data_IF_625106589014
#
_entry.id   IF_625106589014
#
_cell.length_a   1.000
_cell.length_b   1.000
_cell.length_c   1.000
_cell.angle_alpha   90.00
_cell.angle_beta   90.00
_cell.angle_gamma   90.00
#
_symmetry.space_group_name_H-M   'P 1'
#
loop_
_entity.id
_entity.type
_entity.pdbx_description
1 polymer ?
#
# COMPACT_ATOMS: atom_id res chain seq x y z
N UNK A 1 -0.77 9.20 -12.01
CA UNK A 1 -0.28 8.37 -10.92
C UNK A 1 -0.55 9.05 -9.34
N UNK A 2 -1.88 8.52 -8.75
CA UNK A 2 -1.32 8.74 -7.30
C UNK A 2 -0.70 7.35 -6.51
N UNK A 3 -0.01 8.36 -5.97
CA UNK A 3 1.52 7.41 -4.86
C UNK A 3 1.47 8.12 -3.06
N UNK A 4 1.37 6.82 -2.97
CA UNK A 4 1.28 6.74 -1.50
C UNK A 4 2.83 6.81 -0.36
N UNK A 5 3.28 7.70 -0.08
CA UNK A 5 4.81 7.37 0.58
C UNK A 5 4.25 6.36 1.89
N UNK A 6 5.38 5.02 1.94
CA UNK A 6 5.86 4.58 2.75
C UNK A 6 6.29 5.10 3.93
N UNK A 7 6.34 3.81 4.93
CA UNK A 7 7.51 4.71 6.50
C UNK A 7 6.81 4.38 7.90
N UNK A 8 6.38 3.22 7.63
CA UNK A 8 6.14 2.62 8.91
C UNK A 8 5.01 2.88 9.72
N UNK A 9 4.74 2.98 11.18
CA UNK A 9 3.88 3.26 11.49
C UNK A 9 4.09 3.30 13.17
N UNK A 10 3.28 3.71 14.07
CA UNK A 10 3.26 3.60 15.34
C UNK A 10 2.13 3.49 16.45
N UNK A 11 2.10 2.41 17.33
CA UNK A 11 1.23 1.99 17.95
C UNK A 11 1.18 2.31 19.47
N UNK A 12 2.00 3.17 20.35
CA UNK A 12 2.66 2.92 21.91
C UNK A 12 3.35 4.43 21.80
N UNK A 13 3.61 4.84 22.67
CA UNK A 13 4.40 6.39 23.37
C UNK A 13 6.10 6.09 22.76
N UNK A 14 6.58 4.67 23.00
CA UNK A 14 7.56 4.63 22.50
C UNK A 14 7.51 5.18 21.41
N UNK A 15 7.31 4.16 20.46
CA UNK A 15 7.14 3.99 18.95
C UNK A 15 6.76 5.16 18.12
N UNK A 16 6.19 6.25 18.86
CA UNK A 16 5.33 7.54 18.49
C UNK A 16 6.02 8.36 19.07
N UNK A 17 6.93 8.60 19.92
CA UNK A 17 7.83 9.24 20.18
C UNK A 17 8.75 9.77 19.59
N UNK A 18 9.17 11.70 19.79
CA UNK A 18 9.97 12.11 18.66
C UNK A 18 11.84 11.50 17.89
N UNK A 19 11.85 11.23 17.11
CA UNK A 19 12.94 10.78 16.91
C UNK A 19 13.06 9.05 17.02
N UNK A 20 11.92 8.14 17.34
CA UNK A 20 11.51 7.33 16.78
C UNK A 20 11.92 6.63 15.39
N UNK A 21 11.93 5.64 15.04
CA UNK A 21 12.88 4.99 13.51
C UNK A 21 11.39 3.97 13.23
N UNK A 22 10.32 4.01 14.29
CA UNK A 22 9.32 3.02 13.88
C UNK A 22 8.64 3.94 12.67
N UNK A 23 8.22 5.07 12.31
CA UNK A 23 7.96 5.61 10.97
C UNK A 23 8.51 6.81 10.83
N UNK A 24 8.18 7.26 9.68
CA UNK A 24 8.91 8.66 8.94
C UNK A 24 7.63 9.79 9.72
N UNK A 25 8.60 10.50 10.57
CA UNK A 25 7.98 11.60 11.17
C UNK A 25 8.56 12.78 10.36
N UNK A 26 8.50 13.30 9.35
CA UNK A 26 8.98 14.11 8.93
C UNK A 26 8.46 13.96 7.19
N UNK A 27 7.76 14.63 6.54
CA UNK A 27 7.02 14.35 5.69
C UNK A 27 7.84 15.25 4.18
N UNK A 28 9.05 16.01 4.45
CA UNK A 28 9.84 16.87 3.63
C UNK A 28 11.58 16.46 3.54
N UNK A 29 11.64 16.11 2.84
CA UNK A 29 13.53 16.10 2.85
C UNK A 29 14.25 15.07 1.90
N UNK A 30 15.06 14.51 2.31
CA UNK A 30 16.16 13.50 1.67
C UNK A 30 15.95 11.90 2.02
N UNK A 31 15.35 11.80 3.04
CA UNK A 31 14.66 10.49 3.53
C UNK A 31 13.49 10.24 3.28
N UNK A 32 12.86 10.57 2.29
CA UNK A 32 11.93 10.13 1.31
C UNK A 32 12.87 8.83 0.66
N UNK A 33 12.54 8.05 0.41
CA UNK A 33 13.23 6.96 -0.09
C UNK A 33 12.63 6.68 -1.44
N UNK A 34 13.40 7.03 -2.56
CA UNK A 34 13.16 7.14 -3.60
C UNK A 34 12.53 8.31 -4.83
N UNK A 35 12.27 9.64 -3.70
CA UNK A 35 11.94 10.73 -4.60
C UNK A 35 13.14 12.34 -3.87
N UNK A 36 14.51 11.44 -3.86
CA UNK A 36 15.63 12.41 -3.23
C UNK A 36 15.27 12.75 -5.15
N UNK A 37 15.27 14.41 -5.85
CA UNK A 37 14.75 14.65 -7.04
C UNK A 37 16.50 14.55 -7.10
N UNK A 38 17.74 14.43 -6.65
CA UNK A 38 18.51 14.67 -7.02
C UNK A 38 19.33 13.43 -7.60
N UNK A 39 19.11 12.22 -7.36
CA UNK A 39 18.92 10.49 -7.39
C UNK A 39 17.71 10.06 -7.72
N UNK A 40 16.96 10.16 -8.57
CA UNK A 40 15.36 9.17 -8.35
C UNK A 40 15.43 7.89 -9.57
N UNK A 41 14.71 7.15 -8.49
CA UNK A 41 14.93 5.76 -9.01
C UNK A 41 13.60 5.13 -8.83
N UNK A 42 13.55 3.87 -9.89
CA UNK A 42 12.72 2.99 -10.42
C UNK A 42 11.54 3.80 -10.89
N UNK A 43 10.32 3.84 -10.37
CA UNK A 43 9.11 4.67 -10.71
C UNK A 43 9.39 6.02 -10.67
N UNK A 44 10.26 6.42 -10.32
CA UNK A 44 10.56 8.22 -10.02
C UNK A 44 11.72 8.43 -11.13
N UNK A 45 12.11 7.55 -11.77
CA UNK A 45 13.57 7.64 -12.78
C UNK A 45 12.30 8.18 -13.87
N UNK A 46 11.81 9.41 -13.99
CA UNK A 46 11.20 9.72 -15.33
C UNK A 46 11.72 9.96 -16.78
N UNK A 47 13.65 10.15 -16.67
CA UNK A 47 14.88 10.03 -17.39
C UNK A 47 14.75 8.61 -18.08
N UNK A 48 14.56 7.66 -17.33
CA UNK A 48 14.90 6.04 -18.06
C UNK A 48 14.01 5.87 -19.18
N UNK A 49 14.17 5.57 -19.71
CA UNK A 49 13.63 5.43 -21.28
C UNK A 49 12.31 3.42 -20.80
N UNK A 50 12.87 2.68 -19.65
CA UNK A 50 12.54 1.45 -19.74
C UNK A 50 11.65 2.05 -18.72
N UNK A 51 11.18 3.09 -17.93
CA UNK A 51 9.81 3.47 -16.93
C UNK A 51 8.38 3.54 -17.61
N UNK A 52 7.01 2.50 -17.22
CA UNK A 52 6.48 1.86 -17.58
C UNK A 52 5.55 3.68 -17.35
N UNK A 53 5.79 4.54 -16.46
CA UNK A 53 5.47 5.80 -16.14
C UNK A 53 5.55 7.05 -16.10
N UNK A 54 7.30 7.01 -17.11
CA UNK A 54 8.09 8.42 -17.94
C UNK A 54 7.21 9.27 -18.25
N UNK A 55 6.04 9.31 -18.61
CA UNK A 55 5.37 10.03 -19.69
C UNK A 55 4.40 10.92 -18.50
N UNK A 56 4.12 9.66 -17.47
CA UNK A 56 2.88 10.31 -16.77
C UNK A 56 2.65 11.27 -16.05
N UNK A 57 1.82 12.45 -15.21
CA UNK A 57 1.76 13.26 -14.14
C UNK A 57 1.55 12.30 -13.09
N UNK A 58 2.51 12.91 -11.71
CA UNK A 58 2.13 12.41 -10.82
C UNK A 58 1.37 13.10 -9.63
N UNK A 59 0.80 12.50 -8.59
CA UNK A 59 0.18 13.24 -7.76
C UNK A 59 0.85 11.71 -6.09
N UNK A 60 1.26 12.71 -5.82
CA UNK A 60 2.65 12.34 -4.61
C UNK A 60 1.78 12.77 -3.19
N UNK A 61 1.57 11.60 -2.44
CA UNK A 61 1.20 12.05 -1.21
C UNK A 61 2.40 11.42 0.02
N UNK A 62 3.04 12.71 0.72
CA UNK A 62 4.06 12.30 1.68
C UNK A 62 2.98 11.48 2.85
N UNK A 63 4.04 11.00 3.50
CA UNK A 63 3.39 10.51 4.46
C UNK A 63 4.13 10.79 6.01
N UNK A 64 3.79 11.13 7.17
CA UNK A 64 4.63 11.27 8.25
C UNK A 64 3.38 11.09 9.67
N UNK A 65 2.31 10.63 9.45
CA UNK A 65 1.45 9.93 10.14
C UNK A 65 1.06 9.13 11.41
N UNK A 66 1.88 8.15 10.52
CA UNK A 66 2.15 6.79 11.73
C UNK A 66 0.98 6.07 11.58
N UNK A 67 0.16 6.30 10.35
CA UNK A 67 -1.42 5.82 10.37
C UNK A 67 -1.75 5.15 9.27
N UNK A 68 -0.67 4.53 8.43
CA UNK A 68 -1.33 3.90 7.10
C UNK A 68 -1.75 5.40 5.86
N UNK A 69 -2.00 6.30 6.32
CA UNK A 69 -2.70 6.96 5.71
C UNK A 69 -4.29 6.99 6.29
N UNK A 70 -4.68 6.09 6.65
CA UNK A 70 -6.18 6.06 6.81
C UNK A 70 -6.76 6.44 8.25
N UNK A 71 -5.92 7.22 9.12
CA UNK A 71 -6.31 8.30 10.52
C UNK A 71 -7.03 9.53 10.04
N UNK A 72 -7.96 9.56 11.13
CA UNK A 72 -8.47 11.25 11.12
C UNK A 72 -8.96 11.09 13.14
N UNK A 73 -7.93 11.15 13.68
CA UNK A 73 -7.54 11.08 15.03
C UNK A 73 -6.54 12.01 15.77
N UNK A 74 -6.09 12.22 16.98
CA UNK A 74 -5.00 13.07 17.77
C UNK A 74 -5.44 12.08 19.36
N UNK A 75 -4.26 11.28 19.09
CA UNK A 75 -3.97 10.31 20.26
C UNK A 75 -3.07 10.72 21.45
N UNK A 76 -3.50 10.59 22.59
CA UNK A 76 -2.37 10.99 23.90
C UNK A 76 -1.71 9.44 24.36
N UNK A 77 -1.06 9.59 23.41
CA UNK A 77 0.08 8.22 23.95
C UNK A 77 0.49 8.17 25.46
N UNK A 78 0.86 9.32 26.07
CA UNK A 78 1.98 9.84 27.11
C UNK A 78 1.77 11.01 27.74
N UNK A 79 1.51 11.45 28.82
CA UNK A 79 1.72 13.44 28.99
C UNK A 79 2.95 13.87 27.98
N UNK A 80 4.10 12.86 27.40
CA UNK A 80 4.35 14.02 27.00
C UNK A 80 4.69 13.46 25.14
N UNK A 81 3.86 12.41 24.55
CA UNK A 81 3.71 11.92 23.41
C UNK A 81 1.88 12.35 23.04
N UNK A 82 1.94 12.99 22.29
CA UNK A 82 0.79 13.21 21.58
C UNK A 82 0.60 13.52 19.55
N UNK A 83 0.40 12.46 19.53
CA UNK A 83 0.65 12.24 17.70
C UNK A 83 -0.54 12.53 16.65
N UNK A 84 -1.12 13.44 15.84
CA UNK A 84 -1.64 13.50 15.00
C UNK A 84 -2.02 12.68 13.96
N UNK A 85 -2.58 11.70 13.92
CA UNK A 85 -3.12 10.55 13.00
C UNK A 85 -4.42 11.50 11.76
N UNK A 86 -3.44 12.01 10.70
CA UNK A 86 -4.41 12.71 10.23
C UNK A 86 -4.28 12.37 8.71
N UNK A 87 -3.81 11.38 8.58
CA UNK A 87 -3.29 10.15 7.10
C UNK A 87 -4.00 10.27 6.20
N UNK A 88 -5.42 10.16 6.57
CA UNK A 88 -6.75 10.34 5.95
C UNK A 88 -7.29 11.70 5.14
N UNK A 89 -6.85 12.48 6.19
CA UNK A 89 -7.27 14.09 6.18
C UNK A 89 -6.05 14.35 5.08
N UNK A 90 -4.30 14.02 5.06
CA UNK A 90 -3.17 14.50 4.22
C UNK A 90 -3.60 13.94 2.46
N UNK A 91 -4.27 12.57 2.74
CA UNK A 91 -4.72 12.35 1.74
C UNK A 91 -5.73 12.29 0.58
N UNK A 92 -6.70 12.88 1.69
CA UNK A 92 -7.70 13.22 0.71
C UNK A 92 -7.22 14.69 0.02
N UNK A 93 -6.55 15.35 0.99
CA UNK A 93 -6.21 16.49 0.25
C UNK A 93 -5.70 16.78 -1.08
N UNK A 94 -4.81 15.48 -1.34
CA UNK A 94 -3.55 15.36 -2.30
C UNK A 94 -4.77 14.61 -3.47
N UNK A 95 -6.04 13.85 -2.78
CA UNK A 95 -6.77 13.54 -4.62
C UNK A 95 -7.75 14.23 -4.67
N UNK A 96 -8.03 15.41 -4.00
CA UNK A 96 -8.36 16.72 -3.95
C UNK A 96 -7.57 17.40 -5.36
N UNK A 97 -6.33 17.39 -5.41
CA UNK A 97 -5.53 18.01 -6.28
C UNK A 97 -5.70 17.14 -7.47
N UNK A 98 -5.66 15.15 -7.31
CA UNK A 98 -6.04 14.43 -8.26
C UNK A 98 -7.06 15.18 -9.13
N UNK A 99 -8.50 15.10 -8.50
CA UNK A 99 -9.40 15.77 -9.82
C UNK A 99 -9.28 16.85 -9.80
N UNK A 100 -8.86 17.84 -8.92
CA UNK A 100 -9.27 19.35 -9.35
C UNK A 100 -7.96 19.44 -10.60
N UNK A 101 -6.71 19.06 -10.90
CA UNK A 101 -5.85 19.36 -11.88
C UNK A 101 -5.87 17.60 -13.01
N UNK A 102 -6.47 17.28 -12.62
CA UNK A 102 -6.28 15.58 -14.07
C UNK A 102 -8.14 14.91 -13.85
N UNK A 103 -8.93 15.65 -13.48
CA UNK A 103 -10.09 15.23 -13.58
C UNK A 103 -11.07 14.94 -15.02
N UNK A 104 -9.90 14.85 -15.98
CA UNK A 104 -10.47 13.98 -17.92
C UNK A 104 -9.31 12.85 -17.78
N UNK A 105 -8.50 12.38 -16.57
CA UNK A 105 -7.85 11.44 -16.98
C UNK A 105 -8.60 10.56 -17.23
N UNK A 106 -7.52 9.46 -18.41
CA UNK A 106 -8.43 8.28 -18.70
C UNK A 106 -7.53 6.89 -18.21
N UNK A 107 -6.54 7.26 -17.69
CA UNK A 107 -5.72 5.87 -16.80
C UNK A 107 -5.14 6.68 -15.58
N UNK A 108 -6.23 6.10 -14.48
CA UNK A 108 -4.99 6.37 -13.22
C UNK A 108 -4.80 4.97 -12.47
N UNK A 109 -3.51 5.02 -12.40
CA UNK A 109 -2.69 4.24 -11.47
C UNK A 109 -2.77 4.43 -10.33
N UNK A 110 -3.32 3.97 -9.34
CA UNK A 110 -3.10 4.19 -7.72
C UNK A 110 -2.39 3.26 -7.15
N UNK A 111 -1.58 3.73 -6.25
CA UNK A 111 -0.37 2.93 -5.81
C UNK A 111 0.76 3.15 -4.51
N UNK A 112 1.04 2.45 -3.89
CA UNK A 112 1.92 3.21 -2.91
C UNK A 112 2.66 2.04 -2.32
N UNK A 113 4.05 1.82 -1.38
CA UNK A 113 4.98 0.95 -1.19
C UNK A 113 4.57 1.13 0.44
N UNK A 114 4.88 0.08 1.19
CA UNK A 114 4.92 -0.13 2.32
C UNK A 114 3.59 0.66 3.15
N UNK A 115 3.68 1.16 4.23
CA UNK A 115 2.76 1.60 4.71
C UNK A 115 1.98 2.53 3.66
N UNK A 116 2.52 2.64 2.59
CA UNK A 116 1.58 3.91 1.20
C UNK A 116 0.50 2.36 0.23
N UNK A 117 0.80 1.50 0.56
CA UNK A 117 0.06 0.12 -0.47
C UNK A 117 -1.07 0.37 0.69
N UNK A 118 -1.33 0.42 1.59
CA UNK A 118 -2.23 -0.65 2.22
C UNK A 118 -3.45 0.46 2.35
N UNK A 119 -4.02 2.48 1.67
CA UNK A 119 -4.68 2.78 1.44
C UNK A 119 -5.23 2.62 -0.04
N UNK A 120 -4.09 2.11 -0.88
CA UNK A 120 -4.44 2.45 -2.57
C UNK A 120 -5.68 1.55 -3.08
N UNK A 121 -6.19 0.45 -2.49
CA UNK A 121 -7.55 -0.34 -2.92
C UNK A 121 -8.88 1.10 -3.42
N UNK A 122 -8.87 1.15 -1.53
CA UNK A 122 -9.66 2.19 -1.36
C UNK A 122 -10.03 3.62 -2.11
N UNK A 123 -8.82 3.92 -2.32
CA UNK A 123 -8.73 5.07 -2.87
C UNK A 123 -8.79 5.23 -4.30
N UNK A 124 -7.92 3.70 -4.83
CA UNK A 124 -8.64 2.95 -6.28
C UNK A 124 -10.20 3.01 -6.42
N UNK A 125 -10.89 2.58 -5.47
CA UNK A 125 -12.30 3.01 -6.07
C UNK A 125 -12.55 3.99 -5.92
N UNK A 126 -12.14 4.53 -4.69
CA UNK A 126 -13.16 6.41 -5.23
C UNK A 126 -12.55 6.96 -6.61
N UNK A 127 -11.09 7.10 -6.65
CA UNK A 127 -11.15 7.60 -8.45
C UNK A 127 -11.64 6.98 -8.90
N UNK A 128 -12.72 5.59 -9.21
CA UNK A 128 -13.20 5.18 -9.70
C UNK A 128 -14.94 5.51 -9.84
N UNK A 129 -15.28 6.02 -8.88
CA UNK A 129 -16.77 7.01 -8.12
C UNK A 129 -16.64 8.42 -9.14
N UNK A 130 -15.57 8.90 -8.58
CA UNK A 130 -15.23 10.04 -9.23
C UNK A 130 -14.72 10.46 -10.69
N UNK A 131 -13.59 9.64 -11.19
CA UNK A 131 -13.71 9.20 -12.71
C UNK A 131 -14.10 8.35 -13.54
N UNK A 132 -15.60 8.16 -13.93
CA UNK A 132 -16.03 7.30 -14.21
C UNK A 132 -15.50 6.43 -15.52
N UNK A 133 -14.86 7.09 -16.36
CA UNK A 133 -14.56 7.51 -17.85
C UNK A 133 -12.98 6.81 -17.90
N UNK A 134 -12.44 7.03 -16.67
CA UNK A 134 -11.05 6.36 -16.57
C UNK A 134 -10.81 5.00 -16.32
N UNK A 135 -9.67 4.12 -16.80
CA UNK A 135 -9.01 2.95 -16.58
C UNK A 135 -8.31 2.92 -14.75
N UNK A 136 -8.75 2.50 -14.03
CA UNK A 136 -8.25 1.98 -12.50
C UNK A 136 -7.26 1.24 -12.59
N UNK A 137 -5.72 1.01 -12.32
CA UNK A 137 -5.50 0.10 -11.97
C UNK A 137 -4.53 0.44 -10.68
N UNK A 138 -4.91 -0.62 -9.43
CA UNK A 138 -3.88 -0.24 -8.05
C UNK A 138 -3.06 -1.84 -7.80
N UNK A 139 -2.27 -0.84 -7.78
CA UNK A 139 -0.73 -1.50 -7.17
C UNK A 139 -0.24 -1.30 -5.70
N UNK A 140 -0.29 -2.02 -4.91
CA UNK A 140 -0.25 -2.43 -3.30
C UNK A 140 1.55 -3.20 -3.04
N UNK A 141 2.47 -2.28 -3.40
CA UNK A 141 3.68 -2.47 -3.05
C UNK A 141 4.32 -2.97 -1.41
N UNK A 142 4.55 -3.97 -1.25
CA UNK A 142 5.11 -4.43 0.54
C UNK A 142 4.16 -4.27 1.52
N UNK A 143 3.24 -4.53 1.46
CA UNK A 143 2.37 -4.42 2.24
C UNK A 143 1.07 -5.52 2.55
N UNK A 144 1.65 -7.14 2.01
CA UNK A 144 0.66 -8.28 1.75
C UNK A 144 0.82 -8.87 2.74
N UNK A 145 1.23 -8.91 4.24
CA UNK A 145 1.63 -9.97 5.09
C UNK A 145 0.31 -9.65 6.15
N UNK A 146 -0.38 -8.99 6.32
CA UNK A 146 -0.97 -8.32 7.61
C UNK A 146 -2.67 -9.12 7.19
N UNK A 147 -2.92 -10.06 7.83
CA UNK A 147 -4.20 -10.88 8.11
C UNK A 147 -5.28 -9.84 8.27
N UNK A 148 -5.99 -10.13 8.23
CA UNK A 148 -7.87 -9.31 8.33
C UNK A 148 -7.77 -10.21 9.74
N UNK A 149 -7.91 -9.80 11.86
CA UNK A 149 -8.01 -9.72 12.64
C UNK A 149 -9.13 -8.64 13.26
N UNK A 150 -9.86 -8.91 13.70
CA UNK A 150 -11.13 -8.27 14.21
C UNK A 150 -10.85 -7.59 15.74
N UNK A 151 -9.97 -8.18 16.17
CA UNK A 151 -9.43 -7.44 17.24
C UNK A 151 -8.28 -6.19 16.91
N UNK A 152 -7.32 -6.95 15.96
CA UNK A 152 -5.98 -5.68 15.39
C UNK A 152 -6.80 -4.73 14.66
N UNK A 153 -7.60 -5.15 14.12
CA UNK A 153 -8.57 -4.36 12.85
C UNK A 153 -9.07 -3.05 14.12
N UNK A 154 -10.01 -3.56 14.89
CA UNK A 154 -10.65 -2.51 16.26
C UNK A 154 -9.75 -1.57 17.27
N UNK A 155 -8.54 -2.45 17.43
CA UNK A 155 -7.63 -2.08 18.08
C UNK A 155 -6.57 -0.70 17.84
N UNK A 156 -6.33 -1.29 16.15
CA UNK A 156 -5.61 0.10 15.17
C UNK A 156 -6.97 1.40 14.79
N UNK A 157 -8.40 0.76 14.64
CA UNK A 157 -9.56 2.06 14.34
C UNK A 157 -9.31 2.49 15.70
N UNK A 158 -9.21 2.05 16.92
CA UNK A 158 -9.43 3.00 17.99
C UNK A 158 -8.50 4.28 18.60
N UNK A 159 -7.11 3.69 17.93
CA UNK A 159 -5.90 4.59 17.85
C UNK A 159 -5.44 5.22 16.84
N UNK A 160 -5.96 5.04 15.99
CA UNK A 160 -5.72 6.41 14.73
C UNK A 160 -7.40 6.61 14.16
N UNK A 161 -8.45 6.29 14.99
CA UNK A 161 -10.17 6.70 14.07
C UNK A 161 -9.54 6.30 13.04
N UNK A 162 -9.45 4.91 12.17
CA UNK A 162 -9.39 4.67 10.68
C UNK A 162 -10.57 4.72 10.58
N UNK A 163 -11.79 4.10 11.27
CA UNK A 163 -13.12 3.55 10.87
C UNK A 163 -14.14 5.29 10.82
N UNK A 164 -14.14 6.16 11.01
CA UNK A 164 -14.92 7.40 10.79
C UNK A 164 -14.46 7.46 9.43
N UNK A 165 -13.33 6.71 8.32
CA UNK A 165 -13.19 7.68 7.64
C UNK A 165 -13.64 6.16 6.35
N UNK A 166 -14.44 5.72 6.43
CA UNK A 166 -15.16 4.25 5.55
C UNK A 166 -15.94 5.04 4.87
N UNK A 167 -15.65 4.79 3.25
CA UNK A 167 -16.36 5.67 2.54
C UNK A 167 -18.01 4.94 2.28
N UNK A 168 -19.51 5.76 2.57
CA UNK A 168 -20.25 5.82 2.30
C UNK A 168 -21.00 4.84 1.21
N UNK A 169 -20.47 3.81 0.82
CA UNK A 169 -20.71 2.49 0.04
C UNK A 169 -21.76 1.56 0.50
N UNK A 170 -23.02 1.19 -0.07
CA UNK A 170 -23.62 0.77 -0.01
C UNK A 170 -22.77 -1.05 0.61
N UNK A 171 -21.86 -1.09 -0.06
CA UNK A 171 -21.29 -2.91 0.62
C UNK A 171 -21.09 -2.42 2.00
N UNK A 172 -20.12 -1.08 2.75
CA UNK A 172 -20.08 -1.34 3.82
C UNK A 172 -20.74 -0.74 4.84
N UNK A 173 -22.40 -0.99 4.72
CA UNK A 173 -23.69 -0.75 5.63
C UNK A 173 -23.29 -1.71 6.52
N UNK A 174 -23.15 -1.60 7.63
CA UNK A 174 -23.46 -2.18 8.88
C UNK A 174 -22.38 -2.89 9.52
N UNK A 175 -20.69 -2.36 8.74
CA UNK A 175 -19.69 -2.90 8.99
C UNK A 175 -19.01 -2.18 9.95
N UNK A 176 -18.33 -2.52 11.27
CA UNK A 176 -17.60 -2.36 12.69
C UNK A 176 -16.28 -2.23 12.04
N UNK A 177 -15.38 -1.09 13.08
CA UNK A 177 -14.16 -1.08 13.08
C UNK A 177 -13.44 -2.72 13.08
N UNK A 178 -14.15 -3.26 13.34
CA UNK A 178 -13.68 -4.95 13.68
C UNK A 178 -13.62 -5.73 12.05
N UNK A 179 -14.57 -4.93 11.33
CA UNK A 179 -14.03 -5.36 9.33
C UNK A 179 -13.56 -4.46 8.91
N UNK A 180 -12.74 -4.08 8.71
CA UNK A 180 -12.16 -2.69 8.58
C UNK A 180 -10.47 -2.56 8.60
N UNK A 181 -9.52 -3.94 7.84
CA UNK A 181 -8.24 -4.23 8.47
C UNK A 181 -7.56 -4.30 6.86
N UNK A 182 -6.34 -4.38 6.74
CA UNK A 182 -5.74 -4.11 5.37
C UNK A 182 -5.95 -5.05 4.22
N UNK A 183 -6.36 -6.07 4.59
CA UNK A 183 -6.67 -6.84 3.37
C UNK A 183 -8.59 -6.89 2.86
N UNK A 184 -8.85 -5.91 3.94
CA UNK A 184 -10.54 -5.43 4.30
C UNK A 184 -10.55 -4.59 2.56
N UNK A 185 -9.55 -3.68 2.62
CA UNK A 185 -9.98 -2.39 1.79
C UNK A 185 -10.19 -3.04 0.23
N UNK A 186 -8.88 -4.55 0.09
CA UNK A 186 -9.12 -4.51 -1.14
C UNK A 186 -11.00 -5.51 -1.42
N UNK A 187 -11.38 -6.50 -0.36
CA UNK A 187 -12.81 -6.77 -0.66
C UNK A 187 -13.46 -5.45 -0.35
N UNK A 188 -13.71 -4.81 -0.31
CA UNK A 188 -14.73 -3.41 0.23
C UNK A 188 -14.43 -2.84 -1.80
N UNK A 189 -13.47 -2.44 -1.60
CA UNK A 189 -13.41 -1.70 -2.94
C UNK A 189 -13.57 -2.61 -3.98
N UNK A 190 -12.81 -3.31 -4.52
CA UNK A 190 -13.60 -4.56 -5.24
C UNK A 190 -14.98 -4.74 -5.57
N UNK A 191 -15.86 -5.35 -4.28
CA UNK A 191 -17.48 -5.23 -4.31
C UNK A 191 -17.64 -3.66 -4.66
N UNK A 192 -17.30 -3.01 -4.42
CA UNK A 192 -17.97 -1.35 -5.30
C UNK A 192 -17.67 -0.87 -6.32
N UNK A 193 -16.29 -1.33 -6.62
CA UNK A 193 -15.36 -0.93 -7.78
C UNK A 193 -15.38 -1.65 -8.90
N UNK A 194 -16.28 -2.58 -8.75
CA UNK A 194 -15.88 -4.54 -9.45
C UNK A 194 -14.77 -4.22 -10.82
N UNK A 195 -14.81 -2.68 -11.66
CA UNK A 195 -14.27 -2.20 -13.19
C UNK A 195 -12.55 -2.07 -12.74
N UNK A 196 -12.48 -2.07 -11.61
CA UNK A 196 -10.99 -1.45 -10.88
C UNK A 196 -10.04 -2.90 -10.94
N UNK A 197 -9.11 -2.65 -11.22
CA UNK A 197 -8.05 -3.66 -11.26
C UNK A 197 -7.24 -3.61 -10.06
N UNK A 198 -6.74 -5.28 -9.27
CA UNK A 198 -6.24 -5.10 -8.14
C UNK A 198 -4.84 -6.07 -8.33
N UNK A 199 -3.71 -5.54 -7.84
CA UNK A 199 -2.46 -6.48 -7.95
C UNK A 199 -1.58 -5.72 -6.18
N UNK A 200 -0.86 -6.82 -6.72
CA UNK A 200 0.40 -6.97 -5.32
C UNK A 200 1.51 -7.03 -5.52
N UNK A 201 2.53 -6.24 -5.12
CA UNK A 201 3.77 -7.06 -4.88
C UNK A 201 4.53 -7.53 -3.87
N UNK A 202 5.14 -8.35 -3.60
CA UNK A 202 5.43 -8.16 -2.02
C UNK A 202 7.05 -9.57 -2.30
N UNK A 203 7.75 -9.71 -1.49
CA UNK A 203 8.64 -10.24 -1.24
C UNK A 203 8.69 -11.35 0.14
N UNK A 204 8.68 -12.87 -0.39
CA UNK A 204 8.39 -13.73 0.37
C UNK A 204 8.77 -14.01 2.23
N UNK A 205 10.00 -13.35 2.24
CA UNK A 205 10.13 -12.94 3.37
C UNK A 205 10.99 -11.29 3.98
N UNK A 206 10.40 -10.66 3.27
CA UNK A 206 10.62 -8.87 3.62
C UNK A 206 10.73 -8.43 5.02
N UNK A 207 11.51 -8.07 5.31
CA UNK A 207 11.93 -8.13 6.90
C UNK A 207 11.34 -6.97 7.43
N UNK A 208 10.66 -5.84 6.74
CA UNK A 208 9.93 -5.00 7.48
C UNK A 208 8.45 -5.07 7.55
N UNK A 209 7.78 -6.06 6.71
CA UNK A 209 6.34 -6.99 6.81
C UNK A 209 6.70 -8.48 8.19
N UNK A 210 7.85 -8.66 8.51
CA UNK A 210 7.79 -9.55 8.86
C UNK A 210 8.13 -9.04 10.41
N UNK A 211 9.21 -8.00 11.20
CA UNK A 211 8.65 -7.31 12.06
C UNK A 211 7.49 -6.64 12.43
N UNK A 212 6.73 -5.88 11.44
CA UNK A 212 5.66 -5.31 11.99
C UNK A 212 4.42 -6.72 11.76
N UNK A 213 4.59 -7.95 11.45
CA UNK A 213 3.55 -8.99 11.47
C UNK A 213 3.98 -9.22 13.01
N UNK A 214 5.07 -9.84 13.42
CA UNK A 214 5.37 -10.22 14.79
C UNK A 214 4.29 -9.15 16.01
N UNK A 215 5.27 -7.90 15.67
CA UNK A 215 4.37 -6.89 16.57
C UNK A 215 2.70 -7.04 16.56
N UNK A 216 1.91 -7.02 15.45
CA UNK A 216 0.83 -7.01 14.90
C UNK A 216 -0.06 -8.52 16.27
N UNK A 217 1.12 -9.87 16.23
CA UNK A 217 1.24 -11.21 17.23
C UNK A 217 0.90 -11.99 16.30
N UNK A 218 1.49 -11.91 15.10
CA UNK A 218 1.64 -12.77 14.05
C UNK A 218 2.91 -13.58 14.27
N UNK A 219 3.58 -13.45 15.36
CA UNK A 219 4.78 -14.11 15.50
C UNK A 219 5.18 -15.44 15.07
N UNK A 220 6.13 -15.67 14.50
CA UNK A 220 6.21 -17.42 13.76
C UNK A 220 5.31 -17.96 12.63
N UNK A 221 4.43 -16.96 12.47
CA UNK A 221 3.65 -17.25 11.02
C UNK A 221 5.11 -17.59 10.27
N UNK A 222 4.69 -18.14 8.98
CA UNK A 222 5.71 -17.92 7.43
C UNK A 222 5.37 -17.01 6.58
N UNK A 223 5.76 -15.97 6.16
CA UNK A 223 5.29 -14.66 6.42
C UNK A 223 4.97 -14.82 4.76
N UNK A 224 5.49 -15.64 3.90
CA UNK A 224 4.91 -15.92 2.28
C UNK A 224 3.42 -16.71 3.02
N UNK A 225 3.64 -17.73 3.07
CA UNK A 225 2.14 -18.35 3.63
C UNK A 225 0.76 -17.55 4.10
N UNK A 226 1.28 -16.64 4.80
CA UNK A 226 0.37 -15.15 4.94
C UNK A 226 -0.10 -14.16 3.77
N UNK A 227 1.37 -13.84 2.97
CA UNK A 227 0.47 -13.38 2.12
C UNK A 227 -0.42 -13.86 1.49
N UNK A 228 -0.10 -15.50 0.53
CA UNK A 228 -0.96 -15.78 -0.11
C UNK A 228 -2.16 -16.01 0.37
N UNK A 229 -2.02 -16.35 2.21
CA UNK A 229 -3.41 -16.42 2.67
C UNK A 229 -4.24 -15.20 2.23
N UNK A 230 -3.98 -13.81 2.40
CA UNK A 230 -4.21 -12.84 2.45
C UNK A 230 -4.82 -12.75 0.70
N UNK A 231 -4.12 -13.28 -0.17
CA UNK A 231 -4.35 -12.83 -1.54
C UNK A 231 -5.67 -13.78 -1.72
N UNK A 232 -5.37 -15.09 -1.26
CA UNK A 232 -6.40 -16.02 -1.11
C UNK A 232 -7.91 -15.32 -0.68
N UNK A 233 -7.97 -15.22 0.64
CA UNK A 233 -9.07 -14.17 1.33
C UNK A 233 -9.46 -12.88 0.41
N UNK A 234 -8.76 -12.14 -0.45
CA UNK A 234 -9.21 -11.20 -0.84
C UNK A 234 -10.07 -11.98 -2.28
N UNK A 235 -9.67 -12.67 -3.05
CA UNK A 235 -10.19 -13.57 -4.25
C UNK A 235 -11.51 -14.21 -3.46
N UNK A 236 -11.58 -15.05 -2.53
CA UNK A 236 -12.69 -15.80 -2.18
C UNK A 236 -13.88 -14.34 -1.31
N UNK A 237 -13.19 -13.10 -1.26
CA UNK A 237 -14.42 -12.14 -0.71
C UNK A 237 -15.04 -11.62 -2.55
N UNK A 238 -14.76 -12.04 -4.05
CA UNK A 238 -14.82 -12.08 -5.34
C UNK A 238 -13.96 -10.88 -6.06
N UNK A 239 -12.96 -10.83 -5.41
CA UNK A 239 -12.40 -9.91 -5.82
C UNK A 239 -10.78 -10.40 -7.04
N UNK A 240 -10.30 -10.12 -7.93
CA UNK A 240 -9.27 -10.75 -8.39
C UNK A 240 -8.40 -9.95 -8.57
N UNK A 241 -7.45 -10.48 -7.75
CA UNK A 241 -5.82 -9.66 -7.41
C UNK A 241 -4.58 -10.59 -8.53
N UNK A 242 -3.74 -9.86 -9.12
CA UNK A 242 -2.98 -10.56 -9.35
C UNK A 242 -1.80 -10.24 -8.44
N UNK A 243 -0.74 -11.34 -8.19
CA UNK A 243 -0.10 -10.98 -7.68
C UNK A 243 1.73 -11.36 -8.14
N UNK A 244 2.84 -10.45 -7.26
CA UNK A 244 3.96 -10.51 -7.99
C UNK A 244 4.76 -10.99 -6.64
N UNK A 245 4.81 -12.41 -5.99
CA UNK A 245 6.09 -12.66 -5.03
C UNK A 245 7.29 -12.77 -5.26
N UNK A 246 7.94 -12.00 -4.90
CA UNK A 246 9.75 -12.00 -4.85
C UNK A 246 10.01 -12.87 -3.93
N UNK A 247 11.69 -13.97 -3.97
CA UNK A 247 12.28 -14.18 -3.13
C UNK A 247 12.38 -12.76 -2.35
N UNK A 248 13.00 -13.74 -1.10
CA UNK A 248 13.85 -12.67 0.15
C UNK A 248 13.49 -11.85 0.68
N UNK A 249 14.17 -11.03 1.33
CA UNK A 249 14.00 -10.37 2.56
C UNK A 249 13.60 -8.53 2.38
N UNK A 250 13.89 -7.87 0.64
CA UNK A 250 14.01 -6.96 0.37
C UNK A 250 12.52 -6.38 0.90
N UNK A 251 12.91 -5.12 1.06
CA UNK A 251 11.00 -4.34 1.56
C UNK A 251 10.95 -3.44 0.37
N UNK A 252 10.39 -3.42 -0.21
CA UNK A 252 9.66 -2.21 -1.38
C UNK A 252 10.52 -2.68 -2.63
N UNK A 253 9.85 -2.52 -3.99
CA UNK A 253 10.33 -2.60 -5.34
C UNK A 253 10.18 -0.48 -5.98
N UNK A 254 9.35 -0.59 -6.08
CA UNK A 254 8.72 0.66 -6.67
C UNK A 254 9.43 1.74 -7.51
N UNK A 255 9.95 2.24 -5.55
CA UNK A 255 11.36 3.34 -5.75
C UNK A 255 12.72 2.93 -5.96
N UNK A 256 12.89 1.61 -6.04
CA UNK A 256 14.25 1.44 -6.24
C UNK A 256 14.71 0.64 -7.68
N UNK A 257 16.31 0.48 -7.94
CA UNK A 257 16.53 0.31 -9.08
C UNK A 257 15.89 -1.41 -9.27
N UNK A 258 16.04 -2.11 -8.56
CA UNK A 258 15.07 -3.89 -8.37
C UNK A 258 13.90 -3.84 -9.11
N UNK A 259 13.18 -2.72 -9.34
CA UNK A 259 11.96 -2.36 -10.60
C UNK A 259 12.03 -2.74 -12.02
N UNK A 260 13.65 -2.60 -12.32
CA UNK A 260 14.34 -2.72 -13.39
C UNK A 260 15.05 -4.53 -13.56
N UNK A 261 15.50 -4.64 -12.82
CA UNK A 261 16.40 -5.98 -12.77
C UNK A 261 15.99 -7.07 -12.47
N UNK A 262 13.95 -7.11 -11.61
CA UNK A 262 13.94 -8.46 -10.85
C UNK A 262 13.25 -9.02 -12.00
N UNK A 263 13.72 -10.28 -11.94
CA UNK A 263 13.17 -11.54 -12.56
C UNK A 263 12.82 -12.76 -11.93
N UNK A 264 11.72 -13.60 -11.83
CA UNK A 264 11.33 -14.64 -10.79
C UNK A 264 10.70 -15.59 -11.83
N UNK A 265 11.39 -16.62 -11.80
CA UNK A 265 11.08 -17.91 -12.97
C UNK A 265 10.61 -17.89 -14.46
N UNK A 266 11.83 -16.39 -14.46
CA UNK A 266 11.92 -16.33 -16.16
C UNK A 266 10.93 -14.91 -16.51
N UNK A 267 9.88 -14.40 -15.65
CA UNK A 267 9.18 -13.12 -15.72
C UNK A 267 9.77 -12.24 -15.22
N UNK A 268 9.56 -11.12 -15.82
CA UNK A 268 10.30 -9.97 -15.24
C UNK A 268 9.40 -9.16 -14.82
N UNK A 269 9.99 -8.61 -13.43
CA UNK A 269 9.09 -7.73 -13.31
C UNK A 269 8.52 -6.28 -13.71
N UNK A 270 9.53 -5.54 -14.28
CA UNK A 270 9.50 -4.55 -15.39
C UNK A 270 8.69 -4.91 -16.22
N UNK A 271 8.52 -6.28 -17.32
CA UNK A 271 7.57 -6.47 -17.93
C UNK A 271 6.39 -6.67 -17.79
N UNK A 272 5.80 -6.78 -16.48
CA UNK A 272 5.24 -7.64 -15.89
C UNK A 272 4.51 -6.21 -15.77
N UNK A 273 4.86 -5.56 -14.89
CA UNK A 273 4.55 -3.81 -14.33
C UNK A 273 4.14 -2.88 -15.53
N UNK A 274 4.68 -3.65 -16.87
CA UNK A 274 4.20 -2.49 -17.91
C UNK A 274 3.14 -2.98 -18.42
N UNK A 275 2.88 -4.14 -18.32
CA UNK A 275 1.36 -4.86 -18.62
C UNK A 275 0.51 -4.78 -18.48
N UNK A 276 0.68 -4.44 -16.63
CA UNK A 276 -0.25 -4.40 -15.88
C UNK A 276 -0.69 -2.95 -15.79
N UNK A 277 -0.35 -1.72 -16.04
CA UNK A 277 -0.42 -0.49 -15.96
C UNK A 277 -1.62 -0.47 -17.29
N UNK A 278 -0.63 -0.93 -18.51
CA UNK A 278 -1.51 -0.93 -19.82
C UNK A 278 -2.74 -1.17 -19.62
N UNK A 279 -3.27 -1.79 -18.56
CA UNK A 279 -4.70 -2.65 -19.10
C UNK A 279 -4.65 -4.17 -19.61
N UNK A 280 -3.47 -4.83 -19.42
CA UNK A 280 -3.45 -6.36 -20.06
C UNK A 280 -3.54 -6.82 -18.66
N UNK A 281 -3.50 -8.32 -19.14
CA UNK A 281 -3.55 -8.88 -17.96
C UNK A 281 -2.64 -9.92 -17.65
N UNK A 282 -1.97 -10.21 -16.59
CA UNK A 282 -0.86 -10.57 -16.09
C UNK A 282 -0.84 -11.94 -15.43
N UNK A 283 0.29 -12.84 -15.60
CA UNK A 283 0.07 -14.02 -14.72
C UNK A 283 -0.06 -14.00 -13.16
N UNK A 284 -0.47 -14.27 -12.37
CA UNK A 284 0.70 -14.74 -11.20
C UNK A 284 1.95 -15.04 -11.31
N UNK A 285 3.01 -14.26 -10.51
CA UNK A 285 4.27 -14.68 -10.61
C UNK A 285 4.29 -15.26 -8.89
N UNK A 286 5.14 -16.37 -8.66
CA UNK A 286 5.18 -16.81 -7.90
C UNK A 286 6.60 -16.92 -7.48
N UNK A 287 7.56 -17.30 -6.43
CA UNK A 287 8.99 -17.66 -6.21
C UNK A 287 8.58 -19.06 -6.02
N UNK A 288 9.29 -20.24 -6.32
CA UNK A 288 8.77 -21.49 -6.11
C UNK A 288 9.99 -21.74 -5.57
N UNK A 289 10.26 -23.26 -4.70
CA UNK A 289 10.74 -24.16 -3.92
C UNK A 289 11.51 -22.95 -2.83
N UNK A 290 12.45 -22.68 -2.15
CA UNK A 290 12.89 -22.04 -1.61
C UNK A 290 12.92 -20.69 -0.82
N UNK A 291 12.59 -20.16 -2.20
CA UNK A 291 12.25 -18.35 -1.95
C UNK A 291 13.23 -17.56 -1.35
N UNK A 292 14.84 -18.11 -1.21
CA UNK A 292 14.94 -17.77 -0.13
C UNK A 292 15.33 -17.25 0.68
N UNK A 293 14.51 -18.65 1.91
CA UNK A 293 14.32 -18.84 2.87
C UNK A 293 15.25 -18.16 3.95
N UNK A 294 15.26 -17.13 4.64
CA UNK A 294 15.87 -16.77 5.65
C UNK A 294 16.57 -17.93 6.62
N UNK A 295 18.23 -18.12 6.85
CA UNK A 295 18.22 -18.99 7.41
C UNK A 295 17.90 -18.32 9.00
N UNK A 296 17.84 -19.09 9.69
CA UNK A 296 16.78 -18.69 11.47
C UNK A 296 18.03 -19.11 12.21
#
# INVERSE_FOLDING_TARGET
VLYFQGGGACFSADMCAEGSDSYFQVATGAQVTGTDTRDPSGIFDLNDPDNPFRDWSFVYVPYCTGDLHLGDNVNEYSDEVTVSHKGFVNASAAYDTLLDEFGDAREVFVTGSSAGGVPAPMFGALVADDLPDARVSVLADASGAYPSSPAINAAIGALWGTFENVPDWPENEGLTAEDWGVTDLFVQAGAHAPDVRFARYDNAYDEVQSSFSELAGFAGDDLREVILANEAYIEDGGVDVAGFLAPGTTHTILGSPGLYDLEVDGTSFLAWLTAYAEGRDVPDVRCTGDCATPSG
#
